data_IF_263037251970
#
_entry.id   IF_263037251970
#
_cell.length_a   1.000
_cell.length_b   1.000
_cell.length_c   1.000
_cell.angle_alpha   90.00
_cell.angle_beta   90.00
_cell.angle_gamma   90.00
#
_symmetry.space_group_name_H-M   'P 1'
#
loop_
_entity.id
_entity.type
_entity.pdbx_description
1 polymer ?
#
# COMPACT_ATOMS: atom_id res chain seq x y z
N UNK A 1 27.87 -73.37 -15.13
CA UNK A 1 28.28 -73.71 -14.25
C UNK A 1 29.08 -71.77 -13.94
N UNK A 2 28.25 -71.54 -13.33
CA UNK A 2 28.60 -69.64 -13.07
C UNK A 2 29.36 -68.82 -13.63
N UNK A 3 28.95 -67.25 -13.79
CA UNK A 3 27.78 -66.48 -13.08
C UNK A 3 27.72 -64.88 -14.01
N UNK A 4 27.13 -64.66 -13.55
CA UNK A 4 26.45 -63.37 -14.05
C UNK A 4 27.67 -61.98 -13.34
N UNK A 5 27.67 -61.00 -14.03
CA UNK A 5 27.33 -59.71 -14.01
C UNK A 5 27.87 -58.96 -15.11
N UNK A 6 27.19 -57.53 -15.34
CA UNK A 6 26.81 -56.19 -15.27
C UNK A 6 27.52 -55.50 -15.52
N UNK A 7 27.39 -54.73 -16.49
CA UNK A 7 27.11 -52.53 -16.61
C UNK A 7 27.77 -51.99 -15.61
N UNK A 8 28.14 -50.91 -16.96
CA UNK A 8 28.74 -49.28 -16.66
C UNK A 8 28.60 -48.65 -18.07
N UNK A 9 27.10 -48.12 -18.12
CA UNK A 9 26.93 -47.31 -19.35
C UNK A 9 26.79 -45.89 -18.21
N UNK A 10 27.77 -45.07 -18.59
CA UNK A 10 28.04 -43.67 -17.95
C UNK A 10 26.75 -42.77 -18.64
N UNK A 11 25.82 -42.40 -17.77
CA UNK A 11 24.63 -41.56 -17.91
C UNK A 11 25.05 -40.15 -17.62
N UNK A 12 25.40 -39.19 -18.62
CA UNK A 12 26.00 -37.99 -18.97
C UNK A 12 25.38 -36.85 -18.12
N UNK A 13 25.35 -36.23 -16.42
CA UNK A 13 25.14 -35.42 -15.80
C UNK A 13 25.49 -34.00 -16.31
N UNK A 14 25.25 -33.81 -17.45
CA UNK A 14 24.77 -31.86 -18.74
C UNK A 14 23.99 -31.31 -18.58
N UNK A 15 23.36 -31.72 -17.74
CA UNK A 15 21.58 -31.15 -17.71
C UNK A 15 21.53 -30.01 -16.24
N UNK A 16 22.24 -30.39 -15.22
CA UNK A 16 22.02 -30.21 -13.72
C UNK A 16 22.07 -28.79 -13.31
N UNK A 17 23.34 -28.09 -13.58
CA UNK A 17 23.58 -26.29 -13.51
C UNK A 17 23.12 -25.80 -14.52
N UNK A 18 22.13 -25.75 -15.34
CA UNK A 18 21.84 -24.92 -16.12
C UNK A 18 20.33 -24.58 -15.25
N UNK A 19 19.57 -26.02 -15.04
CA UNK A 19 17.92 -25.64 -14.34
C UNK A 19 18.36 -25.02 -12.46
N UNK A 20 19.69 -25.38 -11.97
CA UNK A 20 19.83 -24.78 -10.96
C UNK A 20 20.05 -23.14 -10.73
N UNK A 21 20.70 -22.76 -11.64
CA UNK A 21 21.03 -20.76 -12.19
C UNK A 21 19.81 -20.15 -12.71
N UNK A 22 18.67 -21.13 -13.15
CA UNK A 22 17.94 -21.07 -13.89
C UNK A 22 16.38 -20.39 -12.73
N UNK A 23 16.80 -21.25 -11.57
CA UNK A 23 15.84 -21.29 -10.07
C UNK A 23 16.12 -20.07 -9.26
N UNK A 24 17.92 -19.69 -9.24
CA UNK A 24 18.28 -19.14 -8.66
C UNK A 24 17.91 -17.26 -8.77
N UNK A 25 17.90 -17.20 -10.57
CA UNK A 25 17.27 -15.96 -11.46
C UNK A 25 15.79 -16.15 -11.39
N UNK A 26 15.50 -17.21 -10.92
CA UNK A 26 13.58 -16.48 -10.95
C UNK A 26 13.33 -16.38 -9.71
N UNK A 27 14.50 -17.06 -8.30
CA UNK A 27 14.05 -16.08 -7.00
C UNK A 27 14.61 -14.70 -6.71
N UNK A 28 15.73 -14.45 -7.45
CA UNK A 28 16.39 -12.92 -7.46
C UNK A 28 15.33 -12.29 -7.94
N UNK A 29 14.64 -12.31 -9.14
CA UNK A 29 13.94 -11.81 -10.05
C UNK A 29 12.50 -11.62 -8.86
N UNK A 30 11.79 -12.41 -8.69
CA UNK A 30 10.79 -12.67 -7.78
C UNK A 30 11.04 -11.93 -6.02
N UNK A 31 12.04 -11.68 -6.09
CA UNK A 31 12.53 -10.85 -4.65
C UNK A 31 12.68 -9.38 -5.03
N UNK A 32 13.41 -9.18 -6.73
CA UNK A 32 13.16 -7.77 -6.93
C UNK A 32 11.63 -7.39 -6.95
N UNK A 33 11.11 -7.81 -7.79
CA UNK A 33 9.81 -7.49 -7.88
C UNK A 33 9.08 -7.06 -7.00
N UNK A 34 8.75 -7.95 -5.43
CA UNK A 34 8.07 -7.77 -4.50
C UNK A 34 8.82 -6.62 -3.61
N UNK A 35 10.11 -6.38 -3.63
CA UNK A 35 10.36 -5.08 -3.14
C UNK A 35 10.61 -4.01 -4.06
N UNK A 36 10.14 -3.59 -5.22
CA UNK A 36 9.55 -2.59 -6.27
C UNK A 36 8.17 -2.34 -5.82
N UNK A 37 7.61 -2.78 -5.13
CA UNK A 37 6.12 -2.63 -4.96
C UNK A 37 6.15 -2.07 -3.13
N UNK A 38 7.56 -1.85 -2.55
CA UNK A 38 7.03 -1.75 -1.17
C UNK A 38 6.61 0.36 -1.00
N UNK A 39 7.16 1.43 -1.98
CA UNK A 39 6.93 2.35 -1.55
C UNK A 39 5.43 2.58 -2.39
N UNK A 40 4.77 2.20 -3.19
CA UNK A 40 3.17 2.21 -2.72
C UNK A 40 1.94 1.53 -2.09
N UNK A 41 2.68 1.41 -0.71
CA UNK A 41 2.14 1.44 0.88
C UNK A 41 1.97 2.12 1.75
N UNK A 42 2.68 3.64 0.91
CA UNK A 42 2.82 4.45 2.01
C UNK A 42 2.43 5.76 1.86
N UNK A 43 1.48 5.53 0.75
CA UNK A 43 1.33 7.15 -0.02
C UNK A 43 0.35 7.47 0.38
N UNK A 44 -0.63 7.42 2.00
CA UNK A 44 -1.65 8.05 2.29
C UNK A 44 -1.77 9.76 2.89
N UNK A 45 0.07 10.41 2.26
CA UNK A 45 -0.21 11.56 2.89
C UNK A 45 -0.16 12.56 1.12
N UNK A 46 -1.05 13.82 1.24
CA UNK A 46 -1.30 14.73 0.45
C UNK A 46 -0.82 15.83 1.03
N UNK A 47 0.08 16.46 -0.13
CA UNK A 47 1.07 18.04 0.49
C UNK A 47 0.67 19.06 -0.63
N UNK A 48 0.69 20.22 -0.20
CA UNK A 48 -0.05 21.33 -0.92
C UNK A 48 0.81 22.11 -0.24
N UNK A 49 1.81 23.01 -0.86
CA UNK A 49 2.77 23.65 0.05
C UNK A 49 3.17 23.20 1.13
N UNK A 50 2.63 23.98 2.47
CA UNK A 50 3.31 23.93 3.80
C UNK A 50 2.11 22.92 4.50
N UNK A 51 0.80 22.74 3.70
CA UNK A 51 -0.14 22.03 4.44
C UNK A 51 0.33 20.58 3.98
N UNK A 52 -0.03 19.55 5.25
CA UNK A 52 -0.08 17.72 5.01
C UNK A 52 -1.97 17.72 5.21
N UNK A 53 -2.14 16.35 4.39
CA UNK A 53 -3.22 15.91 4.68
C UNK A 53 -2.99 14.16 4.76
N UNK A 54 -3.48 14.28 5.83
CA UNK A 54 -2.77 12.42 6.96
C UNK A 54 -3.84 11.64 6.48
N UNK A 55 -3.57 10.62 6.23
CA UNK A 55 -4.39 9.51 6.12
C UNK A 55 -5.87 9.68 6.09
N UNK A 56 -6.55 9.87 4.90
CA UNK A 56 -8.07 10.59 4.60
C UNK A 56 -8.42 9.08 4.61
N UNK A 57 -9.94 8.68 5.55
CA UNK A 57 -10.48 7.53 5.41
C UNK A 57 -12.06 7.67 5.91
N UNK A 58 -13.07 6.54 5.17
CA UNK A 58 -14.10 6.62 5.22
C UNK A 58 -14.64 5.57 6.09
N UNK A 59 -15.33 5.55 6.43
CA UNK A 59 -16.27 4.13 7.17
C UNK A 59 -17.20 3.50 6.15
N UNK A 60 -17.36 2.39 5.83
CA UNK A 60 -18.26 1.78 4.84
C UNK A 60 -19.80 2.19 5.42
N UNK A 61 -20.53 2.83 4.32
CA UNK A 61 -21.42 3.13 4.91
C UNK A 61 -22.47 2.19 4.97
N UNK A 62 -23.38 2.06 5.93
CA UNK A 62 -24.18 0.85 6.54
C UNK A 62 -25.35 0.55 4.90
N UNK A 63 -25.88 -0.27 5.11
CA UNK A 63 -27.00 -0.61 4.00
C UNK A 63 -28.10 -0.02 4.26
N UNK A 64 -28.84 0.92 3.53
CA UNK A 64 -29.84 1.77 3.62
C UNK A 64 -29.86 3.26 3.95
N UNK A 65 -28.04 3.55 4.70
CA UNK A 65 -28.12 4.92 4.88
C UNK A 65 -27.47 5.92 3.90
N UNK A 66 -28.06 6.92 4.05
CA UNK A 66 -27.81 7.80 3.15
C UNK A 66 -26.35 9.06 3.30
N UNK A 67 -26.03 9.06 4.65
CA UNK A 67 -25.18 10.14 4.40
C UNK A 67 -23.67 8.88 4.88
N UNK A 68 -22.37 9.52 4.44
CA UNK A 68 -21.28 8.32 4.85
C UNK A 68 -20.50 10.04 5.66
N UNK A 69 -19.68 9.20 6.54
CA UNK A 69 -18.35 9.76 7.49
C UNK A 69 -17.62 9.82 6.99
N UNK A 70 -16.62 10.93 6.45
CA UNK A 70 -14.99 11.20 6.09
C UNK A 70 -14.60 11.69 6.99
N UNK A 71 -13.08 11.26 7.36
CA UNK A 71 -12.34 11.83 8.06
C UNK A 71 -10.88 11.82 7.95
N UNK A 72 -10.02 13.10 7.88
CA UNK A 72 -8.71 13.19 7.93
C UNK A 72 -7.85 14.26 8.79
N UNK A 73 -6.93 14.15 8.80
CA UNK A 73 -5.89 15.68 9.58
C UNK A 73 -5.80 16.44 8.49
N UNK A 74 -5.65 17.40 8.84
CA UNK A 74 -4.74 18.74 8.42
C UNK A 74 -4.14 19.06 9.28
N UNK A 75 -2.72 19.27 8.62
CA UNK A 75 -1.56 19.60 9.40
C UNK A 75 -0.57 20.81 8.74
N UNK A 76 -1.12 22.20 9.44
CA UNK A 76 -0.35 23.48 8.61
C UNK A 76 0.95 23.57 9.04
N UNK A 77 1.82 23.17 8.13
CA UNK A 77 3.55 23.34 8.51
C UNK A 77 4.31 24.93 8.60
N UNK A 78 3.32 25.90 7.80
CA UNK A 78 3.46 26.83 7.62
C UNK A 78 3.52 28.12 8.63
N UNK A 79 3.96 29.70 8.64
CA UNK A 79 3.96 30.63 9.42
C UNK A 79 2.50 31.84 9.52
N UNK A 80 1.46 31.46 8.24
CA UNK A 80 0.31 31.67 8.45
C UNK A 80 -0.73 31.05 8.61
N UNK A 81 -1.65 31.42 9.85
CA UNK A 81 -2.89 30.56 9.62
C UNK A 81 -3.59 30.56 8.55
N UNK A 82 -4.23 29.22 8.11
CA UNK A 82 -5.37 28.44 6.93
C UNK A 82 -6.48 28.15 7.50
N UNK A 83 -7.27 28.06 6.35
CA UNK A 83 -8.78 27.68 6.69
C UNK A 83 -9.10 27.09 5.81
N UNK A 84 -9.72 25.72 6.74
CA UNK A 84 -10.72 25.02 5.15
C UNK A 84 -12.17 25.53 5.16
N UNK A 85 -12.45 25.94 3.88
CA UNK A 85 -13.04 26.61 3.32
C UNK A 85 -14.31 25.66 2.78
N UNK A 86 -13.90 24.16 2.06
CA UNK A 86 -14.94 23.54 1.03
C UNK A 86 -14.36 22.20 1.25
N UNK A 87 -15.20 21.28 0.77
CA UNK A 87 -14.98 20.09 1.10
C UNK A 87 -15.91 19.26 -0.34
N UNK A 88 -15.56 18.92 -1.47
CA UNK A 88 -16.20 18.53 -2.44
C UNK A 88 -16.10 16.54 -2.79
N UNK A 89 -17.15 15.75 -2.81
CA UNK A 89 -17.03 14.72 -3.44
C UNK A 89 -18.07 13.69 -4.79
N UNK A 90 -17.30 13.54 -5.21
CA UNK A 90 -17.34 12.15 -7.00
C UNK A 90 -18.96 11.68 -6.15
N UNK A 91 -19.17 11.00 -4.69
CA UNK A 91 -19.67 10.27 -4.51
C UNK A 91 -21.38 10.53 -3.87
N UNK A 92 -20.80 11.78 -3.81
CA UNK A 92 -22.14 12.61 -2.91
C UNK A 92 -22.72 13.70 -3.66
N UNK A 93 -24.13 14.38 -3.58
CA UNK A 93 -24.44 15.41 -4.33
C UNK A 93 -24.34 16.79 -3.23
N UNK A 94 -23.87 16.40 -1.95
CA UNK A 94 -23.66 17.45 -0.76
C UNK A 94 -22.37 16.94 -0.30
N UNK A 95 -21.59 17.50 0.31
CA UNK A 95 -20.63 17.67 1.83
C UNK A 95 -20.98 18.72 2.86
N UNK A 96 -21.04 18.37 3.94
CA UNK A 96 -21.12 19.53 5.43
C UNK A 96 -19.69 19.03 6.03
N UNK A 97 -19.14 20.34 6.37
CA UNK A 97 -18.18 20.12 7.40
C UNK A 97 -18.47 19.94 8.49
N UNK A 98 -18.22 19.04 9.50
CA UNK A 98 -18.63 19.19 10.98
C UNK A 98 -17.33 19.49 11.91
N UNK A 99 -16.96 20.98 12.50
CA UNK A 99 -16.29 21.44 13.12
C UNK A 99 -16.99 20.88 14.57
N UNK A 100 -15.55 20.45 15.32
CA UNK A 100 -15.81 20.72 16.83
C UNK A 100 -14.49 20.95 17.37
N UNK A 101 -14.12 22.45 17.94
CA UNK A 101 -12.97 22.66 18.97
C UNK A 101 -12.49 22.07 19.85
N UNK A 102 -11.31 22.02 20.63
CA UNK A 102 -11.18 21.95 21.84
C UNK A 102 -10.35 23.36 22.54
N UNK A 103 -10.86 24.46 23.22
CA UNK A 103 -10.29 25.39 23.48
C UNK A 103 -9.91 25.46 24.80
N UNK A 104 -8.87 25.56 25.42
CA UNK A 104 -8.63 25.57 27.17
C UNK A 104 -9.40 24.51 27.54
N UNK A 105 -9.44 23.20 27.28
CA UNK A 105 -9.85 21.78 27.30
C UNK A 105 -12.16 22.16 27.45
N UNK A 106 -12.06 22.87 26.73
CA UNK A 106 -13.45 23.22 26.54
C UNK A 106 -14.07 23.34 25.20
N UNK A 107 -14.73 22.06 25.36
CA UNK A 107 -15.45 21.88 23.81
C UNK A 107 -16.22 23.01 23.23
N UNK A 108 -16.15 23.44 21.91
CA UNK A 108 -16.63 24.45 21.15
C UNK A 108 -17.05 24.27 19.94
#
# INVERSE_FOLDING_TARGET
MSKLLFKAQTFGLRGAPFLFQQRIGLAVLSLLLLLACVPFAIAHEFKVGDLEIEHPWSRATPPGAKVAGGYFTVVNKGSAPDRLLSISSDISDKVELHEMGVKDGVMT
#
